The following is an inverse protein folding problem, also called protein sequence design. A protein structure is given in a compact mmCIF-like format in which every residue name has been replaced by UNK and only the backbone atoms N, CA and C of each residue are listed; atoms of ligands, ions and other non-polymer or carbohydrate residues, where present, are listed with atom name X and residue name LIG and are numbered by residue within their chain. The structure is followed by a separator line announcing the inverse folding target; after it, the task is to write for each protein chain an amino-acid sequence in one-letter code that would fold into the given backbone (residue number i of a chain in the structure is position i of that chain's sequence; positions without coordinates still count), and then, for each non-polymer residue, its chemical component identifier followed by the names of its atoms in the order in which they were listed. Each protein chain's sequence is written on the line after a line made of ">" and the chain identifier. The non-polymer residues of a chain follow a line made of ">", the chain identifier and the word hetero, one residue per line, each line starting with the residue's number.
data_IF_740667573211
#
_entry.id   IF_740667573211
#
_cell.length_a   1.000
_cell.length_b   1.000
_cell.length_c   1.000
_cell.angle_alpha   90.00
_cell.angle_beta   90.00
_cell.angle_gamma   90.00
#
_symmetry.space_group_name_H-M   'P 1'
#
loop_
_entity.id
_entity.type
_entity.pdbx_description
1 polymer ?
#
# COMPACT_ATOMS: atom_id res chain seq x y z
N UNK A 1 -28.50 6.59 5.06
CA UNK A 1 -29.06 5.16 4.33
C UNK A 1 -28.10 3.72 4.37
N UNK A 2 -28.06 3.88 5.64
CA UNK A 2 -27.17 2.00 6.05
C UNK A 2 -27.34 1.20 5.45
N UNK A 3 -29.12 1.04 4.71
CA UNK A 3 -30.03 0.19 4.82
C UNK A 3 -29.81 -0.44 3.31
N UNK A 4 -28.90 -0.09 1.96
CA UNK A 4 -29.37 -0.62 1.08
C UNK A 4 -27.87 -1.95 0.31
N UNK A 5 -27.47 -2.26 2.04
CA UNK A 5 -26.17 -3.05 1.69
C UNK A 5 -27.05 -4.37 2.90
N UNK A 6 -28.20 -4.54 3.22
CA UNK A 6 -28.83 -5.16 4.52
C UNK A 6 -29.06 -6.33 4.13
N UNK A 7 -29.16 -7.22 3.63
CA UNK A 7 -28.75 -8.56 3.45
C UNK A 7 -27.60 -8.99 4.00
N UNK A 8 -27.15 -9.07 4.91
CA UNK A 8 -26.44 -10.23 6.05
C UNK A 8 -25.13 -9.38 5.87
N UNK A 9 -24.98 -8.46 6.81
CA UNK A 9 -23.45 -8.09 7.69
C UNK A 9 -23.47 -8.44 9.17
N UNK A 10 -23.21 -9.90 8.97
CA UNK A 10 -23.34 -10.14 10.50
C UNK A 10 -21.97 -9.55 11.14
N UNK A 11 -22.04 -8.25 12.02
CA UNK A 11 -20.99 -7.39 12.32
C UNK A 11 -20.43 -8.33 13.61
N UNK A 12 -19.42 -8.62 13.87
CA UNK A 12 -18.55 -9.35 14.58
C UNK A 12 -17.44 -8.11 14.90
N UNK A 13 -18.15 -6.91 15.75
CA UNK A 13 -17.05 -5.88 15.81
C UNK A 13 -15.78 -6.47 16.69
N UNK A 14 -14.57 -6.66 15.98
CA UNK A 14 -13.29 -6.91 16.94
C UNK A 14 -12.79 -5.36 16.96
N UNK A 15 -11.92 -5.08 17.69
CA UNK A 15 -11.11 -3.61 17.92
C UNK A 15 -10.25 -4.44 16.68
N UNK A 16 -9.89 -2.94 16.11
CA UNK A 16 -9.43 -2.87 14.88
C UNK A 16 -8.23 -1.72 14.88
N UNK A 17 -7.20 -1.28 14.21
CA UNK A 17 -6.60 -0.04 14.22
C UNK A 17 -7.63 1.24 14.33
N UNK A 18 -6.98 2.34 14.78
CA UNK A 18 -8.00 3.70 14.48
C UNK A 18 -8.19 3.55 13.17
N UNK A 19 -9.55 3.91 12.48
CA UNK A 19 -9.96 4.29 11.21
C UNK A 19 -10.23 2.62 10.48
N UNK A 20 -9.98 1.22 11.10
CA UNK A 20 -9.62 0.22 10.53
C UNK A 20 -10.38 -0.63 11.19
N UNK A 21 -11.41 -1.28 10.96
CA UNK A 21 -12.16 -2.19 11.95
C UNK A 21 -12.11 -3.90 10.92
N UNK A 22 -12.23 -5.13 12.08
CA UNK A 22 -12.60 -5.95 11.10
C UNK A 22 -14.07 -6.71 11.61
N UNK A 23 -14.10 -7.01 10.00
CA UNK A 23 -15.60 -7.33 10.07
C UNK A 23 -16.03 -8.76 9.88
N UNK A 24 -17.09 -9.18 9.69
CA UNK A 24 -17.58 -10.37 8.50
C UNK A 24 -18.49 -10.26 7.93
N UNK A 25 -18.13 -9.93 6.50
CA UNK A 25 -18.92 -9.80 5.39
C UNK A 25 -19.37 -10.81 4.44
N UNK A 26 -20.73 -11.10 4.40
CA UNK A 26 -21.06 -12.43 4.10
C UNK A 26 -20.41 -13.61 4.22
N UNK A 27 -20.00 -14.37 5.46
CA UNK A 27 -19.76 -15.27 5.80
C UNK A 27 -18.01 -14.96 5.83
N UNK A 28 -17.67 -14.09 5.12
CA UNK A 28 -16.19 -14.03 5.07
C UNK A 28 -15.34 -13.32 6.30
N UNK A 29 -14.25 -13.26 6.24
CA UNK A 29 -13.25 -12.08 7.41
C UNK A 29 -13.01 -11.17 6.91
N UNK A 30 -13.01 -9.56 6.70
CA UNK A 30 -13.09 -8.97 6.04
C UNK A 30 -12.05 -7.32 7.00
N UNK A 31 -11.29 -6.48 6.33
CA UNK A 31 -11.39 -5.28 6.89
C UNK A 31 -11.85 -4.05 6.38
N UNK A 32 -12.88 -3.20 7.17
CA UNK A 32 -13.30 -2.24 6.82
C UNK A 32 -12.77 -1.29 7.39
N UNK A 33 -11.73 -0.51 6.42
CA UNK A 33 -11.12 1.00 6.21
C UNK A 33 -12.43 2.18 5.84
N UNK A 34 -12.79 2.63 6.94
CA UNK A 34 -13.60 3.74 6.62
C UNK A 34 -13.34 5.13 7.26
N UNK A 35 -14.63 6.01 7.31
CA UNK A 35 -14.09 7.25 8.06
C UNK A 35 -14.78 8.31 7.45
N UNK A 36 -15.62 9.38 8.80
CA UNK A 36 -16.15 10.60 8.41
C UNK A 36 -15.45 11.63 7.11
N UNK A 37 -15.47 12.11 6.08
CA UNK A 37 -15.15 13.10 5.52
C UNK A 37 -15.08 14.77 6.23
N UNK A 38 -14.35 15.30 6.60
CA UNK A 38 -14.70 16.53 7.30
C UNK A 38 -13.89 18.20 6.35
N UNK A 39 -13.90 18.89 6.77
CA UNK A 39 -13.74 20.26 6.01
C UNK A 39 -12.84 20.37 4.83
N UNK A 40 -11.71 20.58 3.99
CA UNK A 40 -11.10 20.83 2.87
C UNK A 40 -11.08 19.38 2.06
N UNK A 41 -11.38 18.80 2.72
CA UNK A 41 -11.15 16.99 2.45
C UNK A 41 -12.56 16.46 1.46
N UNK A 42 -13.23 16.78 2.45
CA UNK A 42 -15.19 16.33 2.11
C UNK A 42 -15.40 17.50 0.60
N UNK A 43 -15.15 18.39 0.54
CA UNK A 43 -15.45 19.79 -0.36
C UNK A 43 -14.19 19.27 -1.59
N UNK A 44 -13.03 18.69 -1.48
CA UNK A 44 -12.44 18.34 -2.42
C UNK A 44 -12.55 16.83 -3.11
N UNK A 45 -13.31 15.85 -2.21
CA UNK A 45 -13.59 14.37 -3.29
C UNK A 45 -14.79 14.43 -3.27
N UNK A 46 -15.79 15.41 -2.83
CA UNK A 46 -17.09 15.75 -3.33
C UNK A 46 -17.23 16.56 -4.69
N UNK A 47 -16.43 17.22 -4.81
CA UNK A 47 -15.88 17.86 -5.81
C UNK A 47 -15.74 16.67 -7.18
N UNK A 48 -14.29 15.86 -6.70
CA UNK A 48 -13.62 15.13 -7.86
C UNK A 48 -14.51 13.85 -8.04
N UNK A 49 -15.49 13.38 -7.23
CA UNK A 49 -17.01 12.81 -7.44
C UNK A 49 -17.84 12.97 -8.49
N UNK A 50 -18.33 14.07 -7.79
CA UNK A 50 -19.04 15.21 -8.83
C UNK A 50 -18.55 14.90 -10.15
N UNK A 51 -17.45 15.20 -10.84
CA UNK A 51 -16.88 15.24 -11.75
C UNK A 51 -16.31 13.94 -12.10
N UNK A 52 -16.71 12.98 -11.72
CA UNK A 52 -16.13 11.62 -12.55
C UNK A 52 -14.97 10.99 -11.70
N UNK A 53 -14.04 11.41 -10.81
CA UNK A 53 -12.81 11.37 -10.69
C UNK A 53 -12.63 10.36 -9.30
N UNK A 54 -12.21 9.28 -9.26
CA UNK A 54 -12.08 8.34 -8.08
C UNK A 54 -11.58 9.18 -7.44
N UNK A 55 -12.37 8.44 -6.37
CA UNK A 55 -11.66 9.21 -4.41
C UNK A 55 -10.81 8.25 -4.04
N UNK A 56 -11.10 8.78 -2.53
CA UNK A 56 -9.29 7.50 -2.55
C UNK A 56 -9.59 6.25 -2.19
N UNK A 57 -10.60 5.52 -1.51
CA UNK A 57 -11.10 4.35 -1.42
C UNK A 57 -11.62 3.59 -2.58
N UNK A 58 -12.40 4.66 -3.12
CA UNK A 58 -12.89 4.00 -5.06
C UNK A 58 -11.66 3.64 -5.35
N UNK A 59 -10.28 4.63 -5.50
CA UNK A 59 -9.11 4.55 -6.21
C UNK A 59 -8.56 3.10 -5.48
N UNK A 60 -8.60 3.41 -3.90
CA UNK A 60 -8.05 1.81 -3.75
C UNK A 60 -8.39 0.22 -4.12
N UNK A 61 -9.92 0.55 -4.12
CA UNK A 61 -10.67 -0.59 -5.02
C UNK A 61 -10.53 -0.90 -5.95
N UNK A 62 -10.38 -0.05 -7.07
CA UNK A 62 -9.80 -0.26 -8.48
C UNK A 62 -8.33 -0.80 -8.61
N UNK A 63 -7.49 0.19 -7.68
CA UNK A 63 -6.24 -0.59 -8.08
C UNK A 63 -5.88 -1.77 -7.18
N UNK A 64 -6.52 -1.96 -6.45
CA UNK A 64 -6.38 -3.32 -5.35
C UNK A 64 -6.91 -4.82 -6.45
N UNK A 65 -7.72 -4.40 -6.94
CA UNK A 65 -8.58 -5.09 -8.47
C UNK A 65 -7.67 -5.21 -9.62
N UNK A 66 -7.10 -4.06 -9.96
CA UNK A 66 -6.02 -4.68 -11.28
C UNK A 66 -4.55 -5.06 -10.70
N UNK A 67 -4.04 -4.91 -9.59
CA UNK A 67 -3.42 -5.80 -8.93
C UNK A 67 -3.82 -7.48 -9.25
N UNK A 68 -4.95 -7.71 -8.62
CA UNK A 68 -5.05 -9.00 -8.51
C UNK A 68 -5.67 -9.25 -9.75
N UNK A 69 -6.06 -8.87 -11.22
CA UNK A 69 -6.40 -9.03 -12.25
C UNK A 69 -5.06 -9.29 -13.15
N UNK A 70 -4.05 -8.63 -12.69
CA UNK A 70 -2.74 -8.59 -13.76
C UNK A 70 -1.70 -9.80 -12.40
N UNK A 71 -1.85 -10.57 -11.84
CA UNK A 71 -1.50 -11.62 -10.77
C UNK A 71 -0.37 -11.19 -9.87
N UNK A 72 -0.76 -10.66 -9.29
CA UNK A 72 -0.30 -9.70 -8.08
C UNK A 72 -1.00 -9.91 -7.04
N UNK A 73 -0.65 -10.49 -5.88
CA UNK A 73 -1.08 -10.86 -5.01
C UNK A 73 -1.80 -9.14 -3.97
N UNK A 74 -2.99 -9.16 -3.69
CA UNK A 74 -3.47 -7.84 -3.17
C UNK A 74 -4.67 -8.13 -2.51
N UNK A 75 -4.90 -7.99 -0.86
CA UNK A 75 -6.34 -7.85 -0.43
C UNK A 75 -7.45 -7.95 -1.88
N UNK A 76 -8.48 -8.66 -1.62
CA UNK A 76 -9.72 -9.14 -2.51
C UNK A 76 -10.70 -7.55 -1.90
N UNK A 77 -11.04 -7.06 -2.98
CA UNK A 77 -11.61 -5.32 -2.66
C UNK A 77 -13.47 -6.18 -2.54
N UNK A 78 -13.91 -5.94 -1.55
CA UNK A 78 -15.71 -6.73 -1.44
C UNK A 78 -16.44 -5.58 -1.70
N UNK A 79 -16.04 -4.29 -1.76
CA UNK A 79 -16.78 -2.91 -2.15
C UNK A 79 -16.33 -1.71 -1.09
N UNK A 80 -16.90 -0.55 -1.90
CA UNK A 80 -16.23 1.10 -1.56
C UNK A 80 -17.15 1.27 -2.11
N UNK A 81 -17.19 2.73 -1.02
CA UNK A 81 -18.60 3.46 -1.15
C UNK A 81 -17.59 5.05 -1.06
N UNK A 82 -18.63 6.09 -1.17
CA UNK A 82 -18.56 7.12 -0.66
C UNK A 82 -19.96 8.36 -1.06
N UNK A 83 -20.09 8.60 0.09
CA UNK A 83 -21.46 9.36 0.31
C UNK A 83 -21.07 10.86 0.34
N UNK A 84 -22.27 11.61 -0.61
CA UNK A 84 -22.03 12.71 -0.74
C UNK A 84 -23.15 13.20 -0.41
N UNK A 85 -23.77 14.92 -0.28
CA UNK A 85 -24.47 15.96 -0.19
C UNK A 85 -24.21 16.75 -1.15
N UNK A 86 -24.72 17.37 -2.68
CA UNK A 86 -24.12 18.03 -3.16
C UNK A 86 -22.35 17.86 -3.77
N UNK A 87 -22.08 19.09 -3.50
CA UNK A 87 -20.06 19.21 -3.30
C UNK A 87 -19.40 18.73 -2.32
N UNK A 88 -19.90 17.88 -1.11
CA UNK A 88 -19.77 17.65 -0.21
C UNK A 88 -19.71 16.26 0.36
N UNK A 89 -18.31 15.27 0.16
CA UNK A 89 -18.86 14.24 0.86
C UNK A 89 -18.71 14.27 2.21
N UNK A 90 -19.62 13.33 2.87
CA UNK A 90 -19.56 13.25 4.37
C UNK A 90 -18.96 12.01 4.51
N UNK A 91 -19.09 10.99 3.96
CA UNK A 91 -18.51 9.77 4.76
C UNK A 91 -17.84 8.93 3.41
N UNK A 92 -16.51 7.95 3.51
CA UNK A 92 -16.49 6.38 2.61
C UNK A 92 -15.81 5.79 3.32
N UNK A 93 -15.94 4.55 2.33
CA UNK A 93 -15.33 3.17 3.16
C UNK A 93 -14.94 2.47 2.21
N UNK A 94 -13.62 1.27 2.39
CA UNK A 94 -14.03 0.44 1.77
C UNK A 94 -13.39 -1.20 2.24
N UNK A 95 -14.03 -2.12 2.13
CA UNK A 95 -14.26 -3.38 2.76
C UNK A 95 -13.36 -4.30 2.05
N UNK A 96 -11.90 -4.78 2.18
CA UNK A 96 -11.54 -5.68 2.10
C UNK A 96 -11.04 -7.15 2.58
N UNK A 97 -11.26 -8.58 2.09
CA UNK A 97 -10.94 -9.37 2.56
C UNK A 97 -9.86 -9.48 3.28
N UNK A 98 -10.05 -10.32 4.21
CA UNK A 98 -8.60 -10.66 5.12
C UNK A 98 -7.82 -11.87 4.08
N UNK A 99 -6.78 -11.63 4.55
CA UNK A 99 -5.48 -12.50 4.18
C UNK A 99 -4.91 -13.64 5.02
N UNK A 100 -5.53 -14.28 5.33
CA UNK A 100 -5.27 -15.35 6.06
C UNK A 100 -3.59 -15.76 6.55
N UNK A 101 -3.09 -15.88 7.50
CA UNK A 101 -1.18 -15.98 8.02
C UNK A 101 -0.43 -15.17 7.22
N UNK A 102 -0.66 -13.85 7.19
CA UNK A 102 0.55 -12.75 6.48
C UNK A 102 0.65 -12.27 7.37
N UNK A 103 2.00 -11.86 7.66
CA UNK A 103 2.78 -10.59 8.36
C UNK A 103 3.05 -9.71 7.81
N UNK A 104 3.35 -8.34 8.05
CA UNK A 104 3.91 -7.14 7.22
C UNK A 104 5.29 -7.44 6.58
N UNK A 105 6.14 -6.96 5.76
CA UNK A 105 7.35 -7.25 5.83
C UNK A 105 8.18 -6.89 6.73
N UNK A 106 7.76 -6.10 7.86
CA UNK A 106 8.44 -5.29 8.68
C UNK A 106 8.82 -6.52 9.93
N UNK A 107 7.50 -6.91 10.32
CA UNK A 107 7.63 -8.03 11.32
C UNK A 107 7.97 -8.98 11.04
N UNK A 108 8.05 -9.55 9.55
CA UNK A 108 8.80 -10.87 8.91
C UNK A 108 10.28 -10.60 8.74
N UNK A 109 11.02 -9.48 8.42
CA UNK A 109 12.23 -8.89 8.78
C UNK A 109 13.00 -9.49 10.14
N UNK A 110 11.83 -8.41 11.00
CA UNK A 110 12.35 -8.57 12.62
C UNK A 110 12.42 -9.57 13.20
N UNK A 111 11.60 -10.77 12.76
CA UNK A 111 11.60 -12.19 12.70
C UNK A 111 12.76 -13.19 12.23
N UNK A 112 13.33 -12.84 11.10
CA UNK A 112 13.97 -13.30 10.10
C UNK A 112 15.62 -13.46 10.51
N UNK A 113 16.21 -14.45 10.38
CA UNK A 113 17.97 -14.54 10.37
C UNK A 113 18.57 -13.48 8.92
N UNK A 114 19.84 -13.29 8.85
CA UNK A 114 20.28 -12.05 7.69
C UNK A 114 20.04 -13.35 6.58
N UNK A 115 20.22 -14.66 6.78
CA UNK A 115 19.82 -15.49 5.28
C UNK A 115 18.46 -15.20 4.69
N UNK A 116 17.30 -15.28 5.69
CA UNK A 116 16.42 -15.51 5.19
C UNK A 116 15.98 -13.71 4.64
N UNK A 117 16.07 -12.61 5.75
CA UNK A 117 16.31 -11.77 5.29
C UNK A 117 17.25 -11.55 3.83
N UNK A 118 17.92 -11.91 3.40
CA UNK A 118 18.39 -11.59 1.98
C UNK A 118 17.77 -12.12 0.79
N UNK A 119 17.29 -13.49 1.14
CA UNK A 119 16.17 -14.26 0.55
C UNK A 119 14.81 -13.23 0.32
N UNK A 120 13.93 -12.81 1.26
CA UNK A 120 12.91 -11.90 1.27
C UNK A 120 13.18 -10.36 0.64
N UNK A 121 14.29 -9.87 0.20
CA UNK A 121 14.90 -8.51 -0.13
C UNK A 121 14.91 -9.20 -1.48
N UNK A 122 15.48 -9.82 -2.04
CA UNK A 122 15.90 -10.31 -3.17
C UNK A 122 14.82 -11.01 -3.75
N UNK A 123 13.65 -11.69 -3.60
CA UNK A 123 12.40 -12.06 -4.09
C UNK A 123 11.70 -10.37 -3.99
N UNK A 124 11.60 -9.25 -3.15
CA UNK A 124 10.79 -8.42 -3.19
C UNK A 124 11.06 -7.64 -3.96
N UNK A 125 13.02 -7.29 -4.36
CA UNK A 125 12.94 -6.63 -5.24
C UNK A 125 12.58 -6.94 -6.92
N UNK A 126 12.81 -8.38 -6.79
CA UNK A 126 12.34 -8.70 -8.67
C UNK A 126 10.58 -8.71 -8.45
N UNK A 127 9.91 -8.77 -7.68
CA UNK A 127 8.55 -9.02 -7.39
C UNK A 127 7.89 -6.65 -7.68
N UNK A 128 9.20 -6.10 -6.87
CA UNK A 128 8.43 -4.67 -7.63
C UNK A 128 9.03 -4.23 -8.46
N UNK A 129 10.24 -5.15 -9.66
CA UNK A 129 10.74 -4.98 -10.94
C UNK A 129 9.69 -5.49 -11.79
N UNK A 130 8.75 -6.96 -10.99
CA UNK A 130 7.57 -7.10 -12.06
C UNK A 130 6.64 -5.87 -12.00
N UNK A 131 5.99 -5.45 -11.05
CA UNK A 131 4.99 -4.56 -10.61
C UNK A 131 5.07 -3.50 -10.94
N UNK A 132 6.49 -3.02 -11.57
CA UNK A 132 6.76 -1.66 -11.55
C UNK A 132 6.91 -2.25 -13.70
N UNK A 133 7.39 -3.28 -13.82
CA UNK A 133 7.27 -3.61 -15.53
C UNK A 133 6.24 -3.27 -16.10
N UNK A 134 5.46 -3.91 -15.38
CA UNK A 134 3.72 -3.94 -15.47
C UNK A 134 3.04 -2.61 -15.66
N UNK A 135 3.90 -1.74 -15.64
CA UNK A 135 3.23 -0.36 -15.33
C UNK A 135 2.24 0.34 -14.17
N UNK A 136 2.75 -0.24 -12.60
CA UNK A 136 2.13 0.16 -11.77
C UNK A 136 2.68 0.66 -10.87
N UNK A 137 2.58 1.83 -10.34
CA UNK A 137 3.73 2.24 -9.36
C UNK A 137 2.67 2.61 -8.23
N UNK A 138 2.59 1.81 -6.84
CA UNK A 138 1.96 2.12 -5.68
C UNK A 138 2.24 3.69 -4.72
N UNK A 139 3.03 4.11 -5.02
CA UNK A 139 3.31 5.84 -4.41
C UNK A 139 3.11 5.79 -3.09
N UNK A 140 3.20 4.51 -2.24
CA UNK A 140 3.26 4.21 -1.02
C UNK A 140 3.58 2.96 -0.28
N UNK A 141 4.60 2.56 -0.90
CA UNK A 141 5.21 1.60 -0.91
C UNK A 141 5.87 1.16 0.38
N UNK A 142 5.68 1.38 1.16
CA UNK A 142 6.54 1.40 2.72
C UNK A 142 6.90 -0.64 3.08
N UNK A 143 7.70 -0.46 4.16
CA UNK A 143 7.44 -2.38 4.25
C UNK A 143 6.17 -2.50 5.38
N UNK A 144 5.50 -1.61 5.83
CA UNK A 144 3.74 -1.90 6.38
C UNK A 144 3.07 -1.98 5.39
N UNK A 145 3.07 -1.76 4.16
CA UNK A 145 2.01 -1.37 2.85
C UNK A 145 2.24 -2.93 2.45
N UNK A 146 3.33 -3.38 2.36
CA UNK A 146 3.63 -5.36 1.83
C UNK A 146 3.48 -6.43 3.04
N UNK A 147 2.77 -7.13 2.36
CA UNK A 147 2.44 -8.22 3.55
C UNK A 147 3.62 -9.68 2.92
N UNK A 148 3.97 -10.64 3.45
CA UNK A 148 4.27 -11.46 3.13
C UNK A 148 3.24 -12.70 3.57
N UNK A 149 3.24 -13.06 2.47
CA UNK A 149 1.94 -14.10 2.86
C UNK A 149 2.02 -15.67 2.32
N UNK A 150 3.40 -15.81 1.89
CA UNK A 150 4.38 -17.38 2.06
C UNK A 150 5.65 -17.21 2.29
N UNK A 151 6.22 -17.58 3.41
CA UNK A 151 7.04 -17.48 3.72
C UNK A 151 8.30 -18.54 3.69
N UNK A 152 8.07 -19.72 2.73
CA UNK A 152 8.70 -20.45 2.04
C UNK A 152 10.01 -19.90 1.30
N UNK A 153 10.52 -21.17 0.63
CA UNK A 153 11.77 -21.30 -0.32
C UNK A 153 11.31 -20.22 -1.69
N UNK A 154 9.76 -19.78 -1.89
CA UNK A 154 9.52 -19.24 -2.77
C UNK A 154 8.59 -18.17 -2.23
N UNK A 155 8.72 -16.85 -1.30
CA UNK A 155 8.15 -15.64 -0.85
C UNK A 155 7.13 -15.42 -1.97
N UNK A 156 6.11 -14.97 -1.13
CA UNK A 156 5.05 -13.75 -2.04
C UNK A 156 4.84 -13.14 -0.94
N UNK A 157 4.42 -11.75 -1.86
CA UNK A 157 4.03 -10.49 -1.57
C UNK A 157 3.53 -9.92 -1.97
N UNK A 158 2.19 -9.51 -0.96
CA UNK A 158 0.78 -9.04 -0.86
C UNK A 158 0.72 -7.18 -0.77
N UNK A 159 0.56 -6.64 -1.88
CA UNK A 159 0.74 -5.10 -1.73
C UNK A 159 -0.95 -4.69 -0.88
N UNK A 160 -0.82 -3.66 0.07
CA UNK A 160 -1.51 -3.11 0.49
C UNK A 160 -1.40 -1.33 0.37
N UNK A 161 -3.04 -0.66 0.38
CA UNK A 161 -3.30 0.70 0.54
C UNK A 161 -2.75 1.20 -0.71
N UNK A 162 -2.91 0.59 -2.08
CA UNK A 162 -2.97 1.22 -2.63
C UNK A 162 -3.40 2.78 -3.51
N UNK A 163 -4.06 3.09 -2.33
CA UNK A 163 -4.84 4.13 -3.18
C UNK A 163 -3.97 5.85 -3.59
N UNK A 164 -2.78 5.53 -2.97
CA UNK A 164 -2.25 7.15 -3.67
C UNK A 164 -1.73 6.56 -5.69
N UNK A 165 -1.39 5.76 -5.45
CA UNK A 165 -0.81 5.08 -6.87
C UNK A 165 -1.55 4.34 -8.25
N UNK A 166 -1.29 3.83 -8.61
CA UNK A 166 -2.24 3.39 -9.97
C UNK A 166 -1.25 2.58 -10.86
N UNK A 167 -1.74 2.45 -12.22
CA UNK A 167 -1.52 1.61 -13.55
C UNK A 167 -1.52 2.73 -14.52
N UNK A 168 -1.37 4.30 -14.30
CA UNK A 168 -1.41 5.53 -15.05
C UNK A 168 -0.12 5.69 -15.47
N UNK A 169 0.23 6.80 -16.72
CA UNK A 169 1.18 7.70 -17.51
C UNK A 169 1.98 8.41 -16.07
N UNK A 170 2.53 7.70 -15.78
CA UNK A 170 3.81 8.81 -14.61
C UNK A 170 5.22 10.03 -15.43
N UNK A 171 5.60 10.87 -15.01
CA UNK A 171 6.45 11.25 -15.58
C UNK A 171 8.11 10.02 -15.29
N UNK A 172 8.48 9.78 -16.31
CA UNK A 172 9.28 8.49 -16.41
C UNK A 172 10.32 8.61 -15.17
N UNK A 173 10.38 7.34 -13.96
CA UNK A 173 11.13 7.21 -13.62
C UNK A 173 10.97 7.74 -11.91
N UNK A 174 10.05 8.81 -11.97
CA UNK A 174 9.50 9.48 -10.80
C UNK A 174 8.75 8.51 -9.64
N UNK A 175 7.94 7.83 -10.09
CA UNK A 175 7.14 7.07 -9.29
C UNK A 175 7.78 6.12 -9.12
N UNK A 176 8.95 5.06 -9.91
CA UNK A 176 9.38 4.25 -9.13
C UNK A 176 10.51 3.93 -8.05
N UNK A 177 11.10 5.20 -8.53
CA UNK A 177 12.29 5.98 -7.50
C UNK A 177 11.20 6.23 -6.45
N UNK A 178 10.39 6.94 -6.49
CA UNK A 178 9.80 6.99 -5.00
C UNK A 178 9.31 5.56 -4.32
N UNK A 179 8.69 4.92 -4.88
CA UNK A 179 8.45 3.83 -4.21
C UNK A 179 9.73 2.73 -3.54
N UNK A 180 10.65 2.54 -4.36
CA UNK A 180 12.08 2.24 -3.83
C UNK A 180 13.03 2.56 -3.01
N UNK A 181 12.12 4.52 -2.66
CA UNK A 181 12.91 5.13 -1.61
C UNK A 181 11.99 4.66 -0.89
N UNK A 182 10.56 4.57 -0.61
CA UNK A 182 9.71 4.50 0.51
C UNK A 182 9.96 3.11 0.83
N UNK A 183 10.55 2.32 0.55
CA UNK A 183 10.86 0.65 0.53
C UNK A 183 12.01 0.24 1.28
N UNK A 184 13.18 1.23 0.42
CA UNK A 184 14.49 0.73 0.99
C UNK A 184 14.81 2.09 2.36
N UNK A 185 13.63 2.56 2.97
CA UNK A 185 13.63 3.73 4.02
C UNK A 185 13.95 3.12 5.44
N UNK A 186 13.49 1.94 5.61
CA UNK A 186 13.55 1.48 7.15
C UNK A 186 14.34 -0.06 6.60
N UNK A 187 15.20 -0.70 5.80
CA UNK A 187 15.65 -1.57 5.60
C UNK A 187 16.87 -1.72 6.07
N UNK A 188 17.79 -1.03 6.13
CA UNK A 188 19.04 -0.80 7.14
C UNK A 188 18.67 -1.32 8.73
N UNK A 189 17.77 -0.35 9.08
CA UNK A 189 17.35 -0.56 10.41
C UNK A 189 16.53 -1.98 10.71
N UNK A 190 16.32 -2.64 9.81
CA UNK A 190 15.36 -3.70 10.09
C UNK A 190 15.89 -4.83 9.54
N UNK A 191 17.04 -5.17 8.37
CA UNK A 191 17.58 -6.19 8.56
C UNK A 191 19.30 -6.16 7.63
N UNK A 192 19.90 -4.85 8.31
CA UNK A 192 20.91 -4.53 8.50
C UNK A 192 21.57 -4.04 7.37
N UNK A 193 22.72 -3.45 7.18
CA UNK A 193 23.25 -2.13 6.09
C UNK A 193 23.25 -2.75 4.54
N UNK A 194 23.04 -4.31 4.55
CA UNK A 194 23.36 -4.79 3.25
C UNK A 194 21.85 -4.75 2.34
N UNK A 195 20.73 -4.41 3.45
CA UNK A 195 19.62 -5.23 3.18
C UNK A 195 18.69 -4.59 2.07
N UNK A 196 19.44 -2.85 2.00
CA UNK A 196 18.90 -2.22 0.68
C UNK A 196 19.86 -2.27 -0.34
N UNK A 197 21.32 -3.09 -0.56
CA UNK A 197 21.89 -2.94 -1.86
C UNK A 197 21.51 -4.55 -2.15
N UNK A 198 21.20 -5.25 -1.65
CA UNK A 198 20.33 -6.39 -1.97
C UNK A 198 18.92 -6.89 -2.28
N UNK A 199 17.96 -5.68 -2.10
CA UNK A 199 16.83 -5.10 -2.92
C UNK A 199 16.64 -4.78 -4.35
N UNK A 200 17.65 -3.67 -4.55
CA UNK A 200 18.27 -2.60 -5.48
C UNK A 200 18.87 -3.22 -6.37
N UNK A 201 20.11 -4.71 -6.17
CA UNK A 201 20.33 -5.47 -7.11
C UNK A 201 19.94 -5.92 -7.75
N UNK A 202 18.90 -6.73 -7.07
CA UNK A 202 17.83 -7.70 -7.70
C UNK A 202 16.71 -7.40 -8.39
N UNK A 203 16.66 -5.73 -7.82
CA UNK A 203 15.28 -5.04 -8.35
C UNK A 203 16.37 -5.00 -10.03
N UNK A 204 17.35 -3.96 -9.77
CA UNK A 204 17.92 -3.59 -11.31
C UNK A 204 18.29 -4.77 -12.40
N UNK A 205 18.31 -5.94 -11.54
CA UNK A 205 18.71 -7.11 -12.26
C UNK A 205 17.23 -7.68 -13.47
N UNK A 206 16.28 -7.23 -12.70
CA UNK A 206 14.94 -7.50 -13.19
C UNK A 206 14.45 -6.51 -14.10
N UNK A 207 15.09 -5.21 -13.74
CA UNK A 207 14.23 -4.42 -14.52
C UNK A 207 15.85 -3.44 -14.66
N UNK A 208 16.18 -3.37 -16.12
CA UNK A 208 16.98 -2.28 -16.61
C UNK A 208 16.58 -1.27 -16.05
N UNK A 209 18.07 -0.43 -15.68
CA UNK A 209 17.42 0.77 -15.11
C UNK A 209 18.70 2.10 -15.92
N UNK A 210 17.76 3.09 -16.09
CA UNK A 210 18.53 4.07 -16.45
C UNK A 210 19.57 4.94 -15.70
N UNK A 211 21.12 5.35 -16.31
CA UNK A 211 22.01 5.76 -15.25
C UNK A 211 21.38 6.69 -14.38
N UNK A 212 21.66 6.95 -13.30
CA UNK A 212 21.61 7.52 -12.25
C UNK A 212 20.30 7.09 -11.79
N UNK A 213 19.70 6.20 -12.17
CA UNK A 213 18.83 6.13 -11.06
C UNK A 213 19.22 5.76 -9.40
N UNK A 214 19.96 4.94 -9.43
CA UNK A 214 20.39 4.93 -7.83
C UNK A 214 20.42 6.18 -7.23
N UNK A 215 21.14 7.38 -7.68
CA UNK A 215 21.06 8.75 -7.22
C UNK A 215 20.17 9.34 -6.84
N UNK A 216 18.76 8.63 -8.18
CA UNK A 216 17.73 9.45 -8.01
C UNK A 216 17.05 8.91 -6.72
N UNK A 217 17.18 7.87 -6.40
CA UNK A 217 16.58 7.31 -5.14
C UNK A 217 17.38 7.64 -4.04
N UNK A 218 18.14 8.01 -3.87
CA UNK A 218 19.12 8.42 -2.67
C UNK A 218 18.33 9.83 -2.75
N UNK A 219 18.46 10.22 -3.53
CA UNK A 219 18.03 12.32 -3.36
C UNK A 219 16.31 11.79 -3.04
N UNK A 220 15.64 11.02 -3.58
CA UNK A 220 13.97 10.78 -3.43
C UNK A 220 13.89 10.44 -1.56
N UNK A 221 14.89 9.09 -0.91
CA UNK A 221 14.93 8.61 0.46
C UNK A 221 15.71 9.46 1.32
N UNK A 222 16.83 10.58 0.98
CA UNK A 222 17.24 11.81 1.57
C UNK A 222 16.10 12.97 2.20
N UNK A 223 15.03 13.19 1.09
CA UNK A 223 14.14 14.27 1.46
C UNK A 223 13.10 13.31 1.58
N UNK A 224 12.73 12.40 1.51
CA UNK A 224 11.66 12.12 2.43
C UNK A 224 12.39 12.35 4.01
N UNK A 225 13.82 11.57 4.40
CA UNK A 225 13.76 11.54 5.68
C UNK A 225 14.04 13.15 6.63
N UNK A 226 14.41 13.92 5.85
CA UNK A 226 14.29 15.34 5.75
C UNK A 226 12.91 16.28 6.37
N UNK A 227 11.82 15.63 5.18
CA UNK A 227 10.41 15.71 5.64
C UNK A 227 9.53 15.10 7.28
N UNK A 228 10.53 14.24 7.41
CA UNK A 228 10.28 13.09 8.64
C UNK A 228 10.50 14.06 9.98
N UNK A 229 11.43 14.44 9.73
CA UNK A 229 12.59 15.29 11.05
C UNK A 229 11.95 16.41 11.15
N UNK A 230 11.56 17.25 10.37
CA UNK A 230 10.78 18.19 10.11
C UNK A 230 9.24 18.41 10.79
N UNK A 231 8.38 17.30 10.56
CA UNK A 231 7.25 17.24 11.37
C UNK A 231 7.71 16.47 13.12
N UNK A 232 8.38 16.24 13.33
CA UNK A 232 8.76 15.69 14.32
C UNK A 232 8.50 14.00 14.83
N UNK A 233 8.83 13.62 13.68
CA UNK A 233 8.17 11.98 13.18
C UNK A 233 9.65 11.74 13.27
N UNK A 234 10.20 10.29 13.78
CA UNK A 234 10.89 9.35 13.96
C UNK A 234 10.61 8.26 12.37
N UNK A 235 9.14 8.31 12.38
CA UNK A 235 8.91 7.16 11.07
C UNK A 235 8.03 8.13 10.36
N UNK A 236 7.53 8.19 8.82
CA UNK A 236 6.17 8.41 7.93
C UNK A 236 5.35 8.37 9.48
N UNK A 237 4.51 9.19 8.92
CA UNK A 237 2.69 8.48 9.49
C UNK A 237 2.18 7.32 9.13
N UNK A 238 1.87 6.69 10.21
CA UNK A 238 0.84 5.84 10.18
C UNK A 238 0.02 6.76 9.31
N UNK A 239 -0.94 5.52 8.10
CA UNK A 239 -1.83 6.57 7.79
C UNK A 239 -3.10 7.52 8.90
N UNK A 240 -3.09 8.61 8.39
CA UNK A 240 -3.83 9.92 9.39
C UNK A 240 -5.14 9.19 9.46
N UNK A 241 -4.93 8.74 11.08
CA UNK A 241 -6.25 8.38 11.34
C UNK A 241 -8.23 9.06 11.21
#
# INVERSE_FOLDING_TARGET
>A
MLQELAPRVTTLRAAGLPGMERIVLRGERAYLKHGPLRGSAARRYGLADLLGRPTPRIREFDNLSWLRAHGFAAPEPLAARLDRSGLRASYQFLATREIKGARTLREELEASDAERCAALLASLGAEVARLHGAGFVHRDLFPRNVLVVASGRSPRFAFLDAWRGGPRPQPPGRGRTFDLACLTLYLPTLAGGDARRLLLESYSRSSPQREGTLRRIDACRARLISHLKKRGRTSPPLPDS
#
